data_IF_731700620012
#
_entry.id   IF_731700620012
#
_cell.length_a   1.000
_cell.length_b   1.000
_cell.length_c   1.000
_cell.angle_alpha   90.00
_cell.angle_beta   90.00
_cell.angle_gamma   90.00
#
_symmetry.space_group_name_H-M   'P 1'
#
loop_
_entity.id
_entity.type
_entity.pdbx_description
1 polymer ?
#
# COMPACT_ATOMS: atom_id res chain seq x y z
N UNK A 1 -37.77 -14.52 6.97
CA UNK A 1 -37.41 -13.32 5.71
C UNK A 1 -37.00 -12.15 6.89
N UNK A 2 -35.71 -12.43 7.81
CA UNK A 2 -35.68 -10.75 7.92
C UNK A 2 -35.22 -9.69 7.20
N UNK A 3 -36.13 -8.99 7.56
CA UNK A 3 -35.78 -7.41 7.69
C UNK A 3 -34.64 -6.90 7.49
N UNK A 4 -33.90 -6.70 6.50
CA UNK A 4 -32.39 -5.65 6.67
C UNK A 4 -32.93 -4.76 7.60
N UNK A 5 -33.01 -4.50 9.09
CA UNK A 5 -32.52 -3.43 9.54
C UNK A 5 -31.87 -2.55 9.48
N UNK A 6 -32.17 -0.97 9.05
CA UNK A 6 -31.04 -0.48 8.55
C UNK A 6 -31.27 0.70 9.30
N UNK A 7 -30.04 1.52 9.69
CA UNK A 7 -30.03 2.99 10.62
C UNK A 7 -29.18 4.17 9.31
N UNK A 8 -29.53 5.44 9.41
CA UNK A 8 -28.84 6.46 8.91
C UNK A 8 -27.79 6.51 10.15
N UNK A 9 -26.59 6.51 9.52
CA UNK A 9 -25.52 7.06 10.20
C UNK A 9 -25.04 8.54 9.59
N UNK A 10 -23.96 9.51 10.19
CA UNK A 10 -23.63 10.81 10.12
C UNK A 10 -21.57 10.51 9.94
N UNK A 11 -21.38 10.17 8.65
CA UNK A 11 -19.88 10.35 9.14
C UNK A 11 -19.49 11.49 7.80
N UNK A 12 -18.06 11.68 8.99
CA UNK A 12 -17.01 12.74 8.57
C UNK A 12 -15.87 12.25 8.16
N UNK A 13 -15.24 13.13 7.13
CA UNK A 13 -14.07 12.38 6.39
C UNK A 13 -13.02 14.08 6.47
N UNK A 14 -11.81 14.13 6.92
CA UNK A 14 -10.84 15.13 6.21
C UNK A 14 -10.41 14.61 4.95
N UNK A 15 -10.60 15.53 4.04
CA UNK A 15 -10.11 15.29 2.63
C UNK A 15 -9.15 16.48 2.59
N UNK A 16 -8.45 16.49 1.27
CA UNK A 16 -7.54 17.56 1.06
C UNK A 16 -8.16 19.29 1.40
N UNK A 17 -9.12 18.91 0.96
CA UNK A 17 -10.57 20.56 0.48
C UNK A 17 -10.72 20.54 1.82
N UNK A 18 -10.64 19.86 3.01
CA UNK A 18 -11.25 19.93 4.15
C UNK A 18 -12.22 18.96 4.70
N UNK A 19 -13.14 19.23 6.06
CA UNK A 19 -13.75 18.12 6.68
C UNK A 19 -14.91 18.40 5.72
N UNK A 20 -15.68 17.07 4.96
CA UNK A 20 -16.72 16.99 4.52
C UNK A 20 -17.71 15.65 5.77
N UNK A 21 -18.94 15.91 5.42
CA UNK A 21 -19.97 14.97 6.03
C UNK A 21 -20.56 14.98 5.45
N UNK A 22 -21.45 13.26 5.19
CA UNK A 22 -22.32 12.84 4.60
C UNK A 22 -23.49 12.06 5.33
N UNK A 23 -24.47 11.97 5.18
CA UNK A 23 -25.34 11.22 5.80
C UNK A 23 -26.13 9.92 5.05
N UNK A 24 -25.96 8.59 5.06
CA UNK A 24 -25.98 7.41 5.03
C UNK A 24 -26.93 6.50 5.76
N UNK A 25 -27.72 5.56 4.44
CA UNK A 25 -27.75 3.95 5.31
C UNK A 25 -27.26 3.04 5.12
N UNK A 26 -27.10 2.47 6.30
CA UNK A 26 -26.41 1.00 6.11
C UNK A 26 -27.32 -0.03 6.94
N UNK A 27 -26.90 -1.02 6.74
CA UNK A 27 -27.28 -2.21 7.47
C UNK A 27 -26.94 -1.86 9.06
N UNK A 28 -28.03 -2.54 9.78
CA UNK A 28 -27.63 -2.07 11.66
C UNK A 28 -26.79 -3.08 12.09
N UNK A 29 -26.66 -3.95 11.15
CA UNK A 29 -25.40 -5.55 11.32
C UNK A 29 -24.47 -5.35 10.21
N UNK A 30 -24.44 -4.19 9.87
CA UNK A 30 -22.87 -3.93 8.70
C UNK A 30 -21.20 -4.43 9.90
N UNK A 31 -20.76 -5.44 8.89
CA UNK A 31 -19.53 -5.70 9.46
C UNK A 31 -18.68 -4.74 9.18
N UNK A 32 -17.48 -4.66 9.83
CA UNK A 32 -16.85 -3.17 9.91
C UNK A 32 -15.95 -2.83 8.96
N UNK A 33 -15.24 -4.47 7.93
CA UNK A 33 -14.82 -4.16 7.11
C UNK A 33 -15.70 -3.67 5.77
N UNK A 34 -16.95 -4.27 5.53
CA UNK A 34 -18.18 -3.09 4.50
C UNK A 34 -18.19 -2.09 5.25
N UNK A 35 -18.15 -1.19 6.33
CA UNK A 35 -18.56 0.08 6.73
C UNK A 35 -17.42 1.06 6.00
N UNK A 36 -16.02 0.24 6.43
CA UNK A 36 -15.05 0.73 5.75
C UNK A 36 -14.78 0.67 4.06
N UNK A 37 -15.52 -0.04 3.81
CA UNK A 37 -15.83 -0.22 2.17
C UNK A 37 -16.44 1.00 1.46
N UNK A 38 -17.65 1.25 1.81
CA UNK A 38 -18.46 2.25 1.98
C UNK A 38 -18.55 3.61 2.26
N UNK A 39 -17.72 3.49 3.47
CA UNK A 39 -17.17 5.07 3.49
C UNK A 39 -16.14 5.42 2.41
N UNK A 40 -14.96 4.87 2.40
CA UNK A 40 -14.09 5.17 1.10
C UNK A 40 -14.64 5.60 0.08
N UNK A 41 -16.07 4.54 -0.66
CA UNK A 41 -16.43 4.84 -1.60
C UNK A 41 -17.56 6.29 -1.80
N UNK A 42 -17.52 6.85 -0.57
CA UNK A 42 -18.44 7.39 -0.35
C UNK A 42 -17.73 8.93 -0.08
N UNK A 43 -16.15 8.38 0.40
CA UNK A 43 -15.47 9.57 0.60
C UNK A 43 -14.27 10.07 -0.79
N UNK A 44 -14.21 9.10 -1.57
CA UNK A 44 -13.05 9.21 -2.62
C UNK A 44 -11.94 8.60 -2.08
N UNK A 45 -11.71 7.84 -1.06
CA UNK A 45 -10.37 7.61 -0.07
C UNK A 45 -9.83 6.34 -0.39
N UNK A 46 -8.52 6.56 -1.77
CA UNK A 46 -7.70 5.30 -2.26
C UNK A 46 -7.33 4.53 -1.31
N UNK A 47 -7.37 2.80 -1.33
CA UNK A 47 -6.66 2.02 -0.58
C UNK A 47 -5.03 2.04 -0.20
N UNK A 48 -4.55 3.10 -1.05
CA UNK A 48 -3.11 3.45 -0.72
C UNK A 48 -3.12 4.14 0.78
N UNK A 49 -4.00 5.06 0.88
CA UNK A 49 -4.06 5.53 2.21
C UNK A 49 -4.53 4.85 3.44
N UNK A 50 -3.91 4.67 4.76
CA UNK A 50 -4.61 4.19 6.04
C UNK A 50 -5.69 5.05 6.30
N UNK A 51 -6.62 4.40 6.68
CA UNK A 51 -7.65 4.85 7.51
C UNK A 51 -7.93 4.27 9.06
N UNK A 52 -8.54 5.09 9.76
CA UNK A 52 -9.36 5.15 11.06
C UNK A 52 -10.46 5.41 11.34
N UNK A 53 -11.18 4.69 11.44
CA UNK A 53 -12.43 4.88 11.99
C UNK A 53 -12.30 5.47 13.24
N UNK A 54 -13.25 6.29 13.49
CA UNK A 54 -13.45 6.39 15.03
C UNK A 54 -15.10 6.78 15.10
N UNK A 55 -15.64 6.79 16.32
CA UNK A 55 -16.76 6.67 16.75
C UNK A 55 -16.87 8.09 17.71
N UNK A 56 -17.75 9.02 17.37
CA UNK A 56 -17.96 10.16 17.90
C UNK A 56 -18.86 10.10 19.37
N UNK A 57 -18.39 10.03 20.33
CA UNK A 57 -19.75 10.19 21.63
C UNK A 57 -19.48 11.10 22.70
N UNK A 58 -20.30 12.07 22.63
CA UNK A 58 -20.47 13.13 23.64
C UNK A 58 -19.69 14.40 23.71
N UNK A 59 -17.91 14.15 23.76
CA UNK A 59 -16.92 14.50 23.44
C UNK A 59 -15.55 14.01 23.56
N UNK A 60 -15.21 12.41 23.59
CA UNK A 60 -14.75 11.52 23.52
C UNK A 60 -14.30 11.06 21.58
N UNK A 61 -13.35 10.69 21.07
CA UNK A 61 -13.45 10.22 19.70
C UNK A 61 -12.70 8.91 20.13
N UNK A 62 -13.69 7.99 19.93
CA UNK A 62 -13.52 6.81 20.17
C UNK A 62 -13.02 5.78 19.05
N UNK A 63 -12.05 5.29 19.42
CA UNK A 63 -11.29 4.15 17.65
C UNK A 63 -12.12 3.04 17.90
N UNK A 64 -12.66 2.91 16.58
CA UNK A 64 -13.28 1.58 16.36
C UNK A 64 -12.76 0.75 15.23
N UNK A 65 -12.11 -0.85 15.81
CA UNK A 65 -10.99 -1.25 15.56
C UNK A 65 -11.01 -2.73 15.49
N UNK A 66 -12.67 -3.29 16.42
CA UNK A 66 -12.86 -4.53 16.31
C UNK A 66 -15.30 -4.17 15.97
N UNK A 67 -15.16 -5.45 16.03
CA UNK A 67 -17.00 -5.66 15.13
C UNK A 67 -17.67 -5.38 16.61
N UNK A 68 -17.45 -6.07 17.95
CA UNK A 68 -17.55 -5.38 19.16
C UNK A 68 -17.69 -3.71 19.38
N UNK A 69 -16.75 -2.99 19.44
CA UNK A 69 -16.92 -1.79 19.35
C UNK A 69 -17.43 -0.68 18.62
N UNK A 70 -17.70 -1.81 17.06
CA UNK A 70 -19.03 -0.82 16.14
C UNK A 70 -20.03 -0.73 16.50
N UNK A 71 -20.39 -2.42 16.65
CA UNK A 71 -21.66 -3.11 17.48
C UNK A 71 -22.38 -1.71 18.85
N UNK A 72 -21.33 -1.64 19.83
CA UNK A 72 -21.64 -0.60 20.50
C UNK A 72 -21.53 0.87 20.10
N UNK A 73 -21.18 1.00 19.10
CA UNK A 73 -20.97 2.38 18.51
C UNK A 73 -22.72 2.60 18.03
N UNK A 74 -23.14 1.62 17.18
CA UNK A 74 -24.44 1.38 16.66
C UNK A 74 -25.50 1.67 17.39
N UNK A 75 -25.66 1.32 18.98
CA UNK A 75 -26.54 0.92 19.70
C UNK A 75 -26.92 2.68 20.87
N UNK A 76 -25.72 3.10 20.64
CA UNK A 76 -25.18 4.87 21.44
C UNK A 76 -26.36 6.10 20.94
N UNK A 77 -26.53 5.99 20.24
CA UNK A 77 -27.39 7.25 19.55
C UNK A 77 -28.30 6.63 18.20
N UNK A 78 -29.20 7.67 18.10
CA UNK A 78 -30.23 7.37 17.35
C UNK A 78 -29.72 7.54 15.77
N UNK A 79 -28.43 8.36 15.73
CA UNK A 79 -27.85 8.65 14.49
C UNK A 79 -26.67 8.88 14.60
N UNK A 80 -25.92 7.38 15.10
CA UNK A 80 -24.41 7.51 15.13
C UNK A 80 -23.37 8.00 14.50
N UNK A 81 -22.77 9.25 14.73
CA UNK A 81 -21.28 10.02 14.21
C UNK A 81 -20.04 8.81 14.01
N UNK A 82 -19.80 8.81 13.12
CA UNK A 82 -18.40 8.35 12.82
C UNK A 82 -17.34 9.67 11.70
N UNK A 83 -16.26 9.16 12.22
CA UNK A 83 -15.51 9.79 11.56
C UNK A 83 -14.18 8.94 10.99
N UNK A 84 -14.15 9.05 10.06
CA UNK A 84 -12.92 8.49 8.92
C UNK A 84 -11.76 9.58 8.92
N UNK A 85 -10.79 8.95 9.65
CA UNK A 85 -9.41 9.87 9.40
C UNK A 85 -8.61 9.31 8.46
N UNK A 86 -8.15 10.09 7.39
CA UNK A 86 -7.12 9.07 6.18
C UNK A 86 -5.79 9.91 7.32
N UNK A 87 -5.15 8.89 6.80
CA UNK A 87 -3.25 9.15 7.24
C UNK A 87 -2.85 8.27 5.88
N UNK A 88 -1.79 9.29 5.31
CA UNK A 88 -0.75 8.81 4.65
C UNK A 88 -0.11 7.98 5.61
N UNK A 89 0.08 6.49 4.78
CA UNK A 89 0.36 5.57 5.05
C UNK A 89 2.19 5.64 5.51
N UNK A 90 2.26 5.50 6.61
CA UNK A 90 3.63 6.28 7.58
C UNK A 90 4.50 5.06 6.82
N UNK A 91 5.77 6.00 5.95
CA UNK A 91 6.91 5.62 5.48
C UNK A 91 8.19 5.24 6.14
N UNK A 92 8.15 4.50 6.82
CA UNK A 92 8.84 4.21 7.52
C UNK A 92 10.35 4.15 7.13
N UNK A 93 11.38 4.63 6.10
CA UNK A 93 12.07 4.79 5.57
C UNK A 93 12.07 4.85 3.99
N UNK A 94 13.24 5.94 3.26
CA UNK A 94 13.50 6.30 2.39
C UNK A 94 14.57 5.54 1.59
N UNK A 95 14.95 4.68 0.64
CA UNK A 95 16.05 4.25 0.13
C UNK A 95 16.22 4.54 -1.17
N UNK A 96 17.53 4.96 -2.12
CA UNK A 96 18.10 4.48 -3.73
C UNK A 96 18.55 3.48 -3.52
N UNK A 97 18.17 2.72 -4.76
CA UNK A 97 18.88 1.43 -5.46
C UNK A 97 20.11 1.62 -5.75
N UNK A 98 20.91 0.81 -5.35
CA UNK A 98 20.75 -0.27 -4.81
C UNK A 98 20.86 -0.45 -3.15
N UNK A 99 20.96 0.85 -2.80
CA UNK A 99 21.23 0.23 -0.89
C UNK A 99 19.49 0.60 -0.31
N UNK A 100 19.20 -0.62 -0.25
CA UNK A 100 17.84 -1.02 0.43
C UNK A 100 18.09 -1.38 1.35
N UNK A 101 17.85 -1.01 2.78
CA UNK A 101 17.43 -1.63 3.83
C UNK A 101 16.36 -2.38 4.24
N UNK A 102 16.96 -3.64 5.17
CA UNK A 102 15.68 -4.24 5.32
C UNK A 102 14.71 -4.33 6.76
N UNK A 103 13.55 -3.71 6.60
CA UNK A 103 12.60 -3.80 7.67
C UNK A 103 11.93 -5.01 8.27
N UNK A 104 11.04 -4.75 9.18
CA UNK A 104 10.25 -5.21 10.31
C UNK A 104 8.73 -5.62 9.27
N UNK A 105 8.13 -6.67 9.34
CA UNK A 105 6.63 -7.07 8.84
C UNK A 105 6.07 -5.56 9.63
N UNK A 106 5.30 -5.32 8.19
CA UNK A 106 4.37 -4.29 8.75
C UNK A 106 5.27 -2.67 7.88
N UNK A 107 6.51 -2.44 8.11
CA UNK A 107 7.14 -1.25 7.46
C UNK A 107 7.03 -1.28 6.19
N UNK A 108 6.86 -0.12 5.88
CA UNK A 108 6.64 0.38 4.57
C UNK A 108 7.65 1.51 3.77
N UNK A 109 8.48 0.91 3.11
CA UNK A 109 9.72 1.52 2.29
C UNK A 109 9.07 2.30 1.20
N UNK A 110 9.68 3.53 0.81
CA UNK A 110 9.61 4.11 -0.89
C UNK A 110 11.26 4.07 -1.41
N UNK A 111 11.31 3.17 -2.17
CA UNK A 111 12.44 3.05 -3.24
C UNK A 111 12.89 3.45 -4.13
N UNK A 112 13.73 4.95 -4.52
CA UNK A 112 13.78 5.44 -5.79
C UNK A 112 14.74 4.81 -6.58
N UNK A 113 14.10 4.30 -7.61
CA UNK A 113 14.95 3.71 -8.61
C UNK A 113 15.12 4.27 -9.48
N UNK A 114 16.92 4.95 -9.92
CA UNK A 114 16.77 5.70 -11.00
C UNK A 114 16.91 5.31 -12.36
N UNK A 115 16.66 5.85 -13.30
CA UNK A 115 16.69 5.64 -14.62
C UNK A 115 17.68 4.10 -15.01
N UNK A 116 18.77 4.93 -14.56
CA UNK A 116 20.01 4.15 -14.97
C UNK A 116 19.37 2.58 -14.42
N UNK A 117 19.16 2.31 -13.41
CA UNK A 117 18.57 0.92 -13.05
C UNK A 117 17.66 0.15 -14.12
N UNK A 118 16.93 1.01 -14.62
CA UNK A 118 15.57 0.47 -15.10
C UNK A 118 16.00 0.00 -16.32
N UNK A 119 16.78 -1.09 -16.27
CA UNK A 119 17.09 -1.80 -17.70
C UNK A 119 16.71 -3.45 -17.30
N UNK A 120 16.51 -4.22 -18.86
CA UNK A 120 16.29 -5.23 -18.66
C UNK A 120 17.75 -5.87 -18.12
N UNK A 121 18.99 -5.50 -18.89
CA UNK A 121 20.30 -5.74 -18.56
C UNK A 121 20.36 -5.69 -17.03
N UNK A 122 20.01 -4.78 -16.32
CA UNK A 122 20.19 -4.52 -14.50
C UNK A 122 19.17 -5.69 -14.14
N UNK A 123 17.95 -5.91 -14.47
CA UNK A 123 17.47 -6.76 -13.91
C UNK A 123 17.47 -8.25 -14.11
N UNK A 124 18.61 -8.66 -15.14
CA UNK A 124 19.24 -9.94 -14.79
C UNK A 124 20.36 -10.42 -15.37
N UNK A 125 21.17 -9.40 -14.20
CA UNK A 125 22.55 -9.51 -14.30
C UNK A 125 22.95 -10.72 -13.08
N UNK A 126 24.01 -11.39 -12.80
CA UNK A 126 23.96 -12.62 -11.89
C UNK A 126 24.14 -12.27 -10.31
N UNK A 127 24.41 -10.83 -10.04
CA UNK A 127 24.27 -10.46 -8.85
C UNK A 127 23.14 -9.65 -8.42
N UNK A 128 21.85 -9.99 -9.11
CA UNK A 128 20.34 -9.70 -8.89
C UNK A 128 19.41 -11.22 -8.97
N UNK A 129 19.49 -11.70 -7.50
CA UNK A 129 18.57 -12.44 -7.32
C UNK A 129 16.84 -11.99 -6.76
N UNK A 130 16.21 -12.56 -7.15
CA UNK A 130 14.44 -12.79 -7.08
C UNK A 130 14.10 -13.96 -6.76
N UNK A 131 13.52 -13.95 -5.79
CA UNK A 131 12.82 -15.51 -4.87
C UNK A 131 11.14 -15.22 -4.84
N UNK A 132 10.26 -16.07 -5.22
CA UNK A 132 9.13 -16.03 -5.36
C UNK A 132 8.00 -14.80 -6.56
N UNK A 133 6.95 -14.52 -6.73
CA UNK A 133 6.16 -14.40 -7.12
C UNK A 133 4.83 -13.70 -6.45
N UNK A 134 4.62 -11.89 -7.20
CA UNK A 134 4.11 -11.31 -6.14
C UNK A 134 4.61 -10.77 -4.72
N UNK A 135 5.03 -12.18 -3.89
CA UNK A 135 5.81 -11.88 -2.30
C UNK A 135 7.17 -12.76 -2.90
N UNK A 136 7.86 -11.97 -2.06
CA UNK A 136 9.19 -12.04 -3.08
C UNK A 136 10.21 -12.18 -1.22
N UNK A 137 11.08 -13.10 -0.93
CA UNK A 137 11.65 -13.36 0.06
C UNK A 137 12.59 -11.71 0.31
N UNK A 138 12.83 -11.09 1.40
CA UNK A 138 13.48 -10.06 1.49
C UNK A 138 14.45 -9.52 1.14
N UNK A 139 15.48 -10.91 0.82
CA UNK A 139 16.65 -10.53 0.51
C UNK A 139 16.81 -10.37 -1.27
N UNK A 140 15.78 -10.30 -1.88
CA UNK A 140 15.27 -10.16 -3.31
C UNK A 140 15.62 -8.62 -4.17
N UNK A 141 16.33 -8.84 -5.14
CA UNK A 141 17.02 -7.93 -5.99
C UNK A 141 15.65 -6.59 -6.12
N UNK A 142 15.35 -5.34 -6.17
CA UNK A 142 14.32 -5.14 -5.59
C UNK A 142 13.58 -4.73 -7.64
N UNK A 143 14.79 -4.28 -8.24
CA UNK A 143 14.68 -3.79 -9.35
C UNK A 143 14.28 -5.58 -10.40
N UNK A 144 14.78 -6.41 -9.93
CA UNK A 144 13.97 -7.66 -10.69
C UNK A 144 12.96 -7.68 -10.14
N UNK A 145 12.50 -7.91 -8.74
CA UNK A 145 11.28 -7.80 -8.61
C UNK A 145 10.10 -7.28 -8.89
N UNK A 146 10.59 -6.01 -9.18
CA UNK A 146 9.83 -4.41 -9.77
C UNK A 146 9.02 -4.68 -11.48
N UNK A 147 10.27 -5.18 -12.23
CA UNK A 147 10.07 -6.26 -13.24
C UNK A 147 9.48 -6.71 -13.73
N UNK A 148 9.94 -8.32 -12.66
CA UNK A 148 8.55 -9.48 -12.61
C UNK A 148 7.14 -8.76 -12.03
N UNK A 149 6.57 -7.90 -11.36
CA UNK A 149 5.25 -7.36 -11.23
C UNK A 149 4.66 -7.12 -11.99
N UNK A 150 5.22 -7.01 -13.56
CA UNK A 150 4.01 -6.23 -14.57
C UNK A 150 3.80 -4.82 -14.40
N UNK A 151 4.70 -4.21 -13.32
CA UNK A 151 4.33 -2.55 -13.37
C UNK A 151 5.21 -2.09 -14.07
N UNK A 152 6.01 -2.08 -14.32
CA UNK A 152 6.95 -1.17 -14.56
C UNK A 152 7.91 -2.34 -16.05
N UNK A 153 7.69 -2.37 -17.45
CA UNK A 153 8.18 -2.49 -18.50
C UNK A 153 9.83 -2.45 -18.82
N UNK A 154 10.32 -2.69 -18.67
CA UNK A 154 11.89 -2.63 -19.13
C UNK A 154 12.44 -3.11 -20.35
N UNK A 155 13.36 -2.26 -20.96
CA UNK A 155 13.73 -2.38 -22.36
C UNK A 155 15.20 -2.44 -21.94
N UNK A 156 16.21 -2.46 -22.94
CA UNK A 156 17.61 -2.21 -22.94
C UNK A 156 17.91 -0.40 -22.71
N UNK A 157 17.62 0.37 -23.48
CA UNK A 157 17.90 1.30 -23.10
C UNK A 157 17.03 1.90 -21.64
N UNK A 158 17.56 2.74 -20.58
CA UNK A 158 16.83 3.59 -20.02
C UNK A 158 15.83 4.30 -20.10
N UNK A 159 15.02 4.53 -19.24
CA UNK A 159 13.48 5.35 -19.72
C UNK A 159 13.92 6.82 -19.25
N UNK A 160 13.27 7.81 -19.76
CA UNK A 160 13.83 9.22 -19.35
C UNK A 160 13.25 9.69 -17.90
N UNK A 161 12.99 8.54 -16.83
CA UNK A 161 12.00 8.94 -16.04
C UNK A 161 12.74 8.23 -14.55
N UNK A 162 12.74 8.37 -13.66
CA UNK A 162 12.65 7.75 -12.29
C UNK A 162 11.51 6.92 -11.98
N UNK A 163 11.99 5.85 -11.02
CA UNK A 163 11.03 5.01 -10.53
C UNK A 163 10.66 4.99 -8.60
N UNK A 164 9.59 5.54 -8.20
CA UNK A 164 9.46 5.04 -6.88
C UNK A 164 8.78 3.59 -6.40
N UNK A 165 9.31 3.03 -5.87
CA UNK A 165 8.25 1.68 -5.47
C UNK A 165 8.10 1.90 -3.59
N UNK A 166 6.56 1.74 -3.66
CA UNK A 166 6.16 1.73 -2.60
C UNK A 166 6.48 -0.14 -1.83
N UNK A 167 7.48 -0.45 -1.43
CA UNK A 167 8.07 -1.66 -0.67
C UNK A 167 7.24 -2.00 0.96
N UNK A 168 5.89 -3.15 1.01
CA UNK A 168 5.90 -3.30 2.08
C UNK A 168 6.55 -4.85 2.37
N UNK A 169 7.13 -4.70 3.73
CA UNK A 169 7.68 -5.57 4.64
C UNK A 169 6.09 -7.08 4.76
N UNK A 170 6.52 -8.13 5.33
CA UNK A 170 5.65 -9.22 5.42
C UNK A 170 6.46 -9.94 6.03
N UNK A 171 5.65 -10.94 6.99
CA UNK A 171 6.24 -12.24 7.57
C UNK A 171 6.64 -13.28 6.95
N UNK A 172 7.83 -13.86 6.94
CA UNK A 172 7.94 -14.87 5.82
C UNK A 172 7.37 -16.12 5.75
N UNK A 173 7.44 -16.83 4.33
CA UNK A 173 6.67 -17.87 3.92
C UNK A 173 6.94 -18.90 4.13
N UNK A 174 7.12 -20.11 4.08
CA UNK A 174 7.12 -21.66 4.07
C UNK A 174 7.84 -21.99 3.00
N UNK A 175 7.01 -21.11 1.62
CA UNK A 175 7.52 -21.55 0.32
C UNK A 175 7.01 -20.51 -0.68
N UNK A 176 8.43 -19.88 -1.69
CA UNK A 176 8.29 -19.10 -2.13
C UNK A 176 8.07 -19.49 -3.67
N UNK A 177 7.17 -19.50 -4.47
CA UNK A 177 7.13 -19.93 -6.06
C UNK A 177 7.59 -19.15 -6.70
N UNK A 178 8.88 -19.30 -7.98
CA UNK A 178 9.11 -18.79 -8.87
C UNK A 178 8.48 -18.65 -10.03
N UNK A 179 8.50 -17.85 -10.47
CA UNK A 179 7.98 -18.10 -12.15
C UNK A 179 8.74 -16.99 -13.00
N UNK A 180 8.83 -16.93 -14.43
CA UNK A 180 9.07 -16.15 -14.90
C UNK A 180 7.71 -15.25 -15.77
N UNK A 181 8.03 -13.94 -16.14
CA UNK A 181 7.35 -12.90 -16.61
C UNK A 181 7.51 -12.11 -17.24
N UNK A 182 7.45 -11.42 -18.49
CA UNK A 182 8.03 -10.50 -19.10
C UNK A 182 9.63 -10.71 -19.19
N UNK A 183 9.62 -11.87 -19.45
CA UNK A 183 11.37 -12.22 -19.77
C UNK A 183 12.12 -12.03 -18.48
N UNK A 184 12.10 -11.86 -17.39
CA UNK A 184 12.43 -12.15 -15.92
C UNK A 184 11.96 -13.01 -15.56
N UNK A 185 12.69 -14.01 -14.88
CA UNK A 185 12.62 -15.10 -14.42
C UNK A 185 12.94 -15.26 -12.73
N UNK A 186 12.57 -15.55 -11.87
CA UNK A 186 12.28 -15.48 -10.50
C UNK A 186 12.38 -16.83 -10.29
N UNK A 187 13.15 -17.19 -8.77
CA UNK A 187 13.41 -18.55 -8.53
C UNK A 187 12.20 -19.01 -7.55
N UNK A 188 11.91 -20.25 -7.19
CA UNK A 188 11.24 -21.22 -5.88
C UNK A 188 12.11 -20.96 -4.86
N UNK A 189 12.10 -20.86 -3.57
CA UNK A 189 12.66 -20.64 -2.57
C UNK A 189 11.67 -21.56 -1.39
N UNK A 190 12.53 -21.97 -0.54
CA UNK A 190 11.87 -22.79 0.86
C UNK A 190 11.42 -21.70 1.69
N UNK A 191 11.74 -22.12 3.51
CA UNK A 191 11.14 -21.57 4.09
C UNK A 191 12.26 -19.80 4.23
N UNK A 192 11.57 -19.18 4.60
CA UNK A 192 12.61 -17.69 4.94
C UNK A 192 11.51 -16.98 5.71
N UNK A 193 12.37 -15.96 6.47
CA UNK A 193 11.36 -15.32 7.92
C UNK A 193 11.26 -13.67 7.58
N UNK A 194 11.05 -13.81 6.52
CA UNK A 194 10.63 -12.19 6.38
C UNK A 194 10.69 -12.22 4.32
N UNK A 195 9.49 -11.39 4.10
CA UNK A 195 9.13 -11.19 2.88
C UNK A 195 9.15 -9.75 2.51
N UNK A 196 8.76 -9.48 0.98
CA UNK A 196 7.96 -7.84 1.02
C UNK A 196 7.26 -8.02 -0.14
N UNK A 197 6.77 -7.03 -0.66
CA UNK A 197 5.71 -7.22 -1.63
C UNK A 197 6.20 -5.61 -2.56
N UNK A 198 5.88 -5.45 -3.38
CA UNK A 198 5.81 -4.16 -4.23
C UNK A 198 3.72 -3.56 -4.27
N UNK A 199 3.31 -2.78 -3.62
CA UNK A 199 2.23 -2.49 -3.57
C UNK A 199 2.25 -1.37 -4.40
N UNK A 200 2.63 -0.32 -5.03
CA UNK A 200 2.71 1.19 -5.52
C UNK A 200 3.87 1.62 -6.23
N UNK A 201 3.72 1.75 -7.80
CA UNK A 201 4.73 1.96 -8.27
C UNK A 201 4.15 3.58 -9.26
N UNK A 202 5.02 4.15 -9.21
CA UNK A 202 4.88 5.58 -9.30
C UNK A 202 6.07 6.16 -9.84
N UNK A 203 5.63 7.04 -11.52
CA UNK A 203 6.74 7.20 -12.66
C UNK A 203 7.18 8.76 -11.63
N UNK A 204 8.28 9.13 -11.91
CA UNK A 204 9.01 10.76 -11.77
C UNK A 204 9.71 11.09 -12.61
N UNK A 205 9.64 12.06 -13.20
CA UNK A 205 10.44 13.31 -13.82
C UNK A 205 12.12 12.54 -13.84
N UNK A 206 12.97 12.37 -14.55
CA UNK A 206 14.23 11.63 -13.81
C UNK A 206 14.93 13.87 -14.26
N UNK A 207 15.72 14.08 -13.51
CA UNK A 207 15.81 15.09 -13.47
C UNK A 207 16.81 15.60 -15.30
N UNK A 208 16.71 16.60 -15.52
CA UNK A 208 17.67 16.72 -16.67
C UNK A 208 18.89 17.05 -16.37
N UNK A 209 19.86 15.78 -16.68
CA UNK A 209 21.27 16.21 -16.91
C UNK A 209 21.87 17.46 -17.51
N UNK A 210 21.51 18.58 -17.03
CA UNK A 210 22.22 19.90 -17.30
C UNK A 210 23.32 19.63 -16.77
N UNK A 211 24.16 19.75 -17.50
CA UNK A 211 25.87 19.96 -18.30
C UNK A 211 26.39 20.18 -16.80
N UNK A 212 27.07 19.26 -15.81
CA UNK A 212 27.95 19.26 -14.97
C UNK A 212 29.43 20.07 -15.05
N UNK A 213 29.24 21.54 -15.72
CA UNK A 213 30.69 21.84 -15.74
C UNK A 213 31.62 21.21 -15.03
N UNK A 214 33.10 20.79 -15.85
CA UNK A 214 34.13 20.68 -15.42
C UNK A 214 34.92 22.24 -15.23
N UNK A 215 35.05 22.50 -13.44
CA UNK A 215 35.85 23.62 -13.16
C UNK A 215 36.83 22.87 -12.51
#
# INVERSE_FOLDING_TARGET
MDQEETIIIKARCNVDEGQVARKIVIDKNIKLEELEYKLRERFDVSYDKRVELYYLDEQDHIAVTFEDELALAMESSKVPIFELVVKQKAIDGFYTYPKVSKGKPGDVFEVLVESQWLTITNATRDDTKAWGTFIYTDDSDVVKALAHTEKVELTDIPPEYNVIATVRFLPGCLKYYGSSCQGITTMSFGPYISSFIIEEVRVIAAPSYNEKSYS
#
